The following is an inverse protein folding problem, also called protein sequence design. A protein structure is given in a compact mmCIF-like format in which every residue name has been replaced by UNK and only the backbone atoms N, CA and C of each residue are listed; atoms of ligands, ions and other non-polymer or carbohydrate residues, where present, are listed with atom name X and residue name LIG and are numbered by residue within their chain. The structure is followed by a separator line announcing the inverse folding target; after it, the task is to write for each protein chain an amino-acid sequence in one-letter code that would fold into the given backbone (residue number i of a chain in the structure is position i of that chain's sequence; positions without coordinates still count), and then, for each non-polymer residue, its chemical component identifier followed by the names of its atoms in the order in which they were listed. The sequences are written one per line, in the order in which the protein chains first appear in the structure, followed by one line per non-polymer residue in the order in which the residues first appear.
data_IF_259692572748
#
_entry.id   IF_259692572748
#
_cell.length_a   1.000
_cell.length_b   1.000
_cell.length_c   1.000
_cell.angle_alpha   90.00
_cell.angle_beta   90.00
_cell.angle_gamma   90.00
#
_symmetry.space_group_name_H-M   'P 1'
#
loop_
_entity.id
_entity.type
_entity.pdbx_description
1 polymer ?
#
# COMPACT_ATOMS: atom_id res chain seq x y z
N UNK A 1 -53.41 43.71 -32.11
CA UNK A 1 -51.98 43.75 -32.43
C UNK A 1 -51.13 43.30 -32.50
N UNK A 2 -50.68 42.82 -33.45
CA UNK A 2 -49.27 42.28 -33.56
C UNK A 2 -48.24 42.71 -33.58
N UNK A 3 -46.91 42.04 -33.79
CA UNK A 3 -45.62 42.68 -33.77
C UNK A 3 -44.84 42.16 -32.52
N UNK A 4 -43.57 41.99 -32.11
CA UNK A 4 -42.75 41.76 -33.19
C UNK A 4 -41.84 40.34 -32.24
N UNK A 5 -41.57 39.15 -33.26
CA UNK A 5 -40.28 38.43 -32.90
C UNK A 5 -38.91 38.73 -32.79
N UNK A 6 -37.91 37.97 -32.75
CA UNK A 6 -37.72 36.49 -33.31
C UNK A 6 -36.94 35.68 -32.33
N UNK A 7 -37.65 34.14 -32.00
CA UNK A 7 -36.69 32.92 -32.27
C UNK A 7 -35.12 32.87 -33.26
N UNK A 8 -34.38 32.05 -32.04
CA UNK A 8 -33.33 31.37 -32.60
C UNK A 8 -33.41 29.83 -31.63
N UNK A 9 -32.96 28.87 -32.31
CA UNK A 9 -32.66 27.96 -32.31
C UNK A 9 -31.95 26.77 -31.06
N UNK A 10 -32.21 25.47 -30.92
CA UNK A 10 -32.14 24.83 -31.56
C UNK A 10 -32.61 23.10 -31.21
N UNK A 11 -33.44 22.51 -31.72
CA UNK A 11 -33.72 20.73 -31.73
C UNK A 11 -32.59 20.19 -31.00
N UNK A 12 -32.93 18.68 -31.06
CA UNK A 12 -33.66 17.93 -30.27
C UNK A 12 -33.50 16.65 -29.26
N UNK A 13 -34.39 15.75 -28.84
CA UNK A 13 -34.71 14.50 -28.35
C UNK A 13 -33.89 13.82 -29.11
N UNK A 14 -32.57 12.94 -28.24
CA UNK A 14 -32.37 11.22 -28.46
C UNK A 14 -30.91 11.50 -27.86
N UNK A 15 -31.35 10.67 -26.51
CA UNK A 15 -30.90 9.08 -26.65
C UNK A 15 -30.71 8.62 -25.19
N UNK A 16 -31.87 7.24 -24.70
CA UNK A 16 -31.40 6.21 -25.10
C UNK A 16 -30.65 5.56 -23.31
N UNK A 17 -31.72 4.67 -23.00
CA UNK A 17 -31.08 3.52 -22.30
C UNK A 17 -29.41 3.26 -22.10
N UNK A 18 -28.59 3.71 -21.49
CA UNK A 18 -27.09 3.60 -20.94
C UNK A 18 -27.01 2.01 -20.42
N UNK A 19 -27.33 0.61 -20.95
CA UNK A 19 -26.90 -0.55 -20.20
C UNK A 19 -25.63 0.16 -19.18
N UNK A 20 -25.34 -0.82 -18.40
CA UNK A 20 -23.90 -0.36 -17.83
C UNK A 20 -22.56 -1.06 -18.79
N UNK A 21 -21.79 -0.31 -19.51
CA UNK A 21 -20.80 -0.51 -20.31
C UNK A 21 -20.06 -1.81 -19.90
N UNK A 22 -20.00 -2.72 -20.47
CA UNK A 22 -19.01 -4.11 -20.40
C UNK A 22 -17.16 -3.71 -20.31
N UNK A 23 -17.11 -2.29 -20.28
CA UNK A 23 -15.69 -1.65 -20.76
C UNK A 23 -15.51 -0.96 -19.94
N UNK A 24 -15.72 -1.02 -18.98
CA UNK A 24 -15.03 -0.77 -17.49
C UNK A 24 -14.08 -1.88 -17.16
N UNK A 25 -12.92 -1.03 -18.31
CA UNK A 25 -11.36 -2.03 -17.96
C UNK A 25 -11.37 -2.37 -16.81
N UNK A 26 -11.15 -3.33 -16.11
CA UNK A 26 -10.90 -3.60 -14.55
C UNK A 26 -9.72 -3.06 -14.26
N UNK A 27 -10.02 -1.86 -13.42
CA UNK A 27 -8.90 -0.81 -12.75
C UNK A 27 -7.83 -1.97 -11.78
N UNK A 28 -7.41 -1.78 -12.69
CA UNK A 28 -5.89 -2.52 -11.80
C UNK A 28 -6.11 -2.26 -10.71
N UNK A 29 -6.30 -4.09 -10.22
CA UNK A 29 -6.28 -3.98 -8.63
C UNK A 29 -5.48 -2.89 -7.62
N UNK A 30 -6.16 -2.42 -6.85
CA UNK A 30 -5.49 -0.82 -6.56
C UNK A 30 -3.90 -0.93 -5.43
N UNK A 31 -3.12 0.17 -6.49
CA UNK A 31 -2.18 -0.28 -5.93
C UNK A 31 -1.78 0.53 -4.40
N UNK A 32 -2.79 0.14 -3.53
CA UNK A 32 -2.48 0.90 -2.46
C UNK A 32 -1.67 -0.45 -1.44
N UNK A 33 -1.64 -1.72 -1.88
CA UNK A 33 -1.04 -2.64 -0.82
C UNK A 33 0.15 -2.19 -0.25
N UNK A 34 1.44 -1.45 -1.01
CA UNK A 34 2.49 -1.00 -0.23
C UNK A 34 2.61 0.03 0.71
N UNK A 35 1.42 0.66 0.69
CA UNK A 35 0.97 1.98 1.16
C UNK A 35 0.56 1.38 3.07
N UNK A 36 -0.46 0.31 2.94
CA UNK A 36 -0.75 -0.06 4.38
C UNK A 36 0.15 -0.76 4.67
N UNK A 37 1.25 -1.64 3.92
CA UNK A 37 2.23 -2.30 5.19
C UNK A 37 3.19 -1.13 5.71
N UNK A 38 3.80 -0.35 4.83
CA UNK A 38 4.55 0.86 5.54
C UNK A 38 3.62 1.89 6.60
N UNK A 39 2.49 1.77 6.50
CA UNK A 39 2.07 2.43 7.66
C UNK A 39 1.62 1.93 8.70
N UNK A 40 1.08 0.19 8.92
CA UNK A 40 1.51 -0.51 9.31
C UNK A 40 2.69 -0.69 10.07
N UNK A 41 3.63 -0.96 9.95
CA UNK A 41 5.34 -0.82 10.00
C UNK A 41 5.06 0.07 11.04
N UNK A 42 5.48 1.49 10.17
CA UNK A 42 5.67 2.79 11.22
C UNK A 42 4.47 2.65 12.48
N UNK A 43 3.48 2.48 12.71
CA UNK A 43 2.29 2.83 13.18
C UNK A 43 2.72 1.77 14.92
N UNK A 44 3.56 0.44 14.43
CA UNK A 44 3.82 -0.53 14.99
C UNK A 44 4.78 -0.44 15.46
N UNK A 45 5.79 0.27 14.63
CA UNK A 45 7.20 1.33 15.85
C UNK A 45 7.11 2.13 16.54
N UNK A 46 5.97 2.81 15.80
CA UNK A 46 5.86 4.35 17.06
C UNK A 46 5.10 4.11 18.70
N UNK A 47 4.07 2.52 18.59
CA UNK A 47 3.23 2.19 19.18
C UNK A 47 4.92 1.20 20.36
N UNK A 48 5.91 0.91 20.07
CA UNK A 48 7.06 -0.08 20.29
C UNK A 48 7.87 1.01 21.29
N UNK A 49 7.69 2.58 20.75
CA UNK A 49 8.85 3.55 20.94
C UNK A 49 7.48 4.31 22.32
N UNK A 50 6.52 3.69 22.28
CA UNK A 50 5.37 4.71 23.68
C UNK A 50 5.86 4.56 24.49
N UNK A 51 5.43 5.32 25.83
CA UNK A 51 6.07 5.52 27.00
C UNK A 51 5.02 4.22 27.57
N UNK A 52 4.03 3.79 27.27
CA UNK A 52 2.97 2.60 27.59
C UNK A 52 3.87 1.98 27.87
N UNK A 53 3.23 0.76 28.93
CA UNK A 53 3.88 -0.40 29.03
C UNK A 53 4.52 -1.66 28.02
N UNK A 54 5.08 -2.50 28.36
CA UNK A 54 5.29 -3.79 27.23
C UNK A 54 3.96 -4.29 27.06
N UNK A 55 3.98 -4.34 25.52
CA UNK A 55 2.91 -5.72 24.78
C UNK A 55 2.38 -6.35 25.64
N UNK A 56 1.04 -6.24 25.87
CA UNK A 56 0.21 -7.95 26.87
C UNK A 56 0.72 -8.68 25.12
N UNK A 57 1.05 -10.10 25.71
CA UNK A 57 1.11 -10.83 24.73
C UNK A 57 -0.09 -10.69 23.35
N UNK A 58 -1.33 -10.78 23.66
CA UNK A 58 -2.23 -10.99 22.86
C UNK A 58 -2.07 -10.36 21.72
N UNK A 59 -1.70 -8.65 22.38
CA UNK A 59 -1.48 -7.26 21.59
C UNK A 59 -0.22 -7.69 20.69
N UNK A 60 0.88 -8.09 21.11
CA UNK A 60 1.64 -8.58 20.51
C UNK A 60 1.54 -9.71 18.88
N UNK A 61 0.78 -10.62 19.59
CA UNK A 61 0.47 -11.44 18.76
C UNK A 61 -0.34 -11.29 17.35
N UNK A 62 -1.64 -10.11 17.97
CA UNK A 62 -2.14 -9.59 17.23
C UNK A 62 -1.18 -8.48 16.18
N UNK A 63 -0.59 -7.94 16.50
CA UNK A 63 0.38 -7.17 15.57
C UNK A 63 0.98 -8.34 14.42
N UNK A 64 1.58 -8.74 15.20
CA UNK A 64 2.64 -9.68 14.33
C UNK A 64 1.97 -10.32 13.13
N UNK A 65 0.49 -11.13 13.75
CA UNK A 65 -0.45 -11.73 12.08
C UNK A 65 -1.08 -10.63 11.39
N UNK A 66 -1.43 -9.11 11.72
CA UNK A 66 -1.59 -8.49 10.30
C UNK A 66 -0.41 -7.86 10.11
N UNK A 67 0.64 -7.59 10.26
CA UNK A 67 2.02 -7.32 9.76
C UNK A 67 2.78 -8.31 8.20
N UNK A 68 2.55 -9.75 9.14
CA UNK A 68 2.90 -10.69 8.31
C UNK A 68 1.49 -10.93 7.16
N UNK A 69 1.00 -11.05 7.54
CA UNK A 69 -0.24 -10.91 6.43
C UNK A 69 0.01 -9.84 5.21
N UNK A 70 0.22 -8.89 5.74
CA UNK A 70 0.10 -7.81 4.84
C UNK A 70 1.26 -7.80 4.12
N UNK A 71 2.66 -8.53 4.43
CA UNK A 71 3.42 -8.82 3.61
C UNK A 71 3.67 -9.86 3.03
N UNK A 72 2.89 -10.86 3.47
CA UNK A 72 2.22 -12.31 2.22
C UNK A 72 1.22 -11.87 1.04
N UNK A 73 0.61 -10.40 1.45
CA UNK A 73 -0.18 -9.58 0.40
C UNK A 73 0.33 -8.79 -0.49
N UNK A 74 1.63 -8.53 0.01
CA UNK A 74 2.65 -7.78 -1.22
C UNK A 74 2.79 -8.06 -2.69
N UNK A 75 3.47 -7.05 -3.46
CA UNK A 75 3.42 -7.71 -4.93
C UNK A 75 4.58 -8.46 -5.09
N UNK A 76 3.64 -9.54 -6.11
CA UNK A 76 4.85 -10.65 -6.27
C UNK A 76 6.03 -10.31 -6.84
N UNK A 77 7.12 -10.60 -7.01
CA UNK A 77 8.10 -10.17 -8.07
C UNK A 77 8.93 -8.52 -7.76
N UNK A 78 8.00 -7.77 -7.08
CA UNK A 78 8.54 -6.69 -6.59
C UNK A 78 10.09 -6.23 -5.51
N UNK A 79 9.89 -7.85 -4.80
CA UNK A 79 10.96 -7.65 -3.73
C UNK A 79 11.97 -8.95 -3.86
N UNK A 80 11.84 -9.62 -4.99
CA UNK A 80 12.41 -10.86 -5.05
C UNK A 80 13.56 -10.59 -5.33
N UNK A 81 14.25 -9.43 -5.97
CA UNK A 81 15.65 -9.34 -6.56
C UNK A 81 16.69 -9.06 -5.10
N UNK A 82 17.18 -9.86 -5.76
CA UNK A 82 18.75 -9.71 -4.47
C UNK A 82 18.77 -9.82 -2.95
N UNK A 83 17.90 -10.65 -2.86
CA UNK A 83 17.54 -11.55 -1.33
C UNK A 83 17.07 -10.38 -0.17
N UNK A 84 16.02 -9.10 -1.33
CA UNK A 84 15.72 -8.23 -0.75
C UNK A 84 13.97 -9.12 0.23
N UNK A 85 13.37 -9.61 -0.41
CA UNK A 85 12.33 -10.25 0.60
C UNK A 85 12.65 -11.08 1.68
N UNK A 86 13.58 -11.68 1.68
CA UNK A 86 14.14 -12.99 2.20
C UNK A 86 14.58 -11.55 3.65
N UNK A 87 15.00 -10.45 3.43
CA UNK A 87 15.77 -9.70 4.58
C UNK A 87 14.85 -8.92 5.37
N UNK A 88 13.76 -8.43 4.44
CA UNK A 88 12.65 -7.66 5.05
C UNK A 88 11.70 -8.88 5.92
N UNK A 89 11.82 -10.05 5.49
CA UNK A 89 10.95 -10.91 6.43
C UNK A 89 11.63 -11.10 7.42
N UNK A 90 13.15 -11.60 7.87
CA UNK A 90 13.71 -11.63 8.45
C UNK A 90 14.28 -10.43 9.84
N UNK A 91 13.83 -9.41 8.72
CA UNK A 91 13.38 -8.17 9.92
C UNK A 91 12.33 -7.98 10.80
N UNK A 92 11.23 -8.55 9.77
CA UNK A 92 9.99 -8.77 10.65
C UNK A 92 9.81 -9.62 11.71
N UNK A 93 10.51 -10.83 11.89
CA UNK A 93 10.89 -11.61 12.54
C UNK A 93 11.28 -11.64 14.01
N UNK A 94 12.71 -10.65 13.31
CA UNK A 94 13.86 -10.38 14.57
C UNK A 94 12.84 -9.21 15.49
N UNK A 95 12.19 -8.20 14.90
CA UNK A 95 11.17 -7.53 15.65
C UNK A 95 10.46 -8.05 16.60
N UNK A 96 9.77 -8.72 16.30
CA UNK A 96 8.66 -9.62 16.85
C UNK A 96 8.95 -10.75 18.33
N UNK A 97 10.37 -11.40 17.99
CA UNK A 97 10.95 -11.74 18.61
C UNK A 97 11.65 -10.83 19.92
N UNK A 98 12.40 -9.87 19.57
CA UNK A 98 12.95 -8.61 20.47
C UNK A 98 12.22 -8.18 21.18
N UNK A 99 10.45 -8.10 20.74
CA UNK A 99 9.53 -7.61 21.30
C UNK A 99 9.34 -8.37 22.73
N UNK A 100 9.08 -9.91 22.10
CA UNK A 100 8.50 -10.94 22.84
C UNK A 100 9.07 -11.24 23.89
N UNK A 101 10.86 -10.82 23.76
CA UNK A 101 11.75 -10.79 24.95
C UNK A 101 11.88 -9.68 25.68
N UNK A 102 11.37 -8.55 25.64
CA UNK A 102 10.64 -7.00 26.34
C UNK A 102 12.47 -6.29 25.35
N UNK A 103 13.18 -6.92 24.52
CA UNK A 103 13.63 -5.63 24.27
C UNK A 103 12.97 -4.51 22.77
N UNK A 104 12.26 -3.47 23.55
CA UNK A 104 11.38 -2.91 22.64
C UNK A 104 12.25 -2.00 21.88
N UNK A 105 13.39 -1.51 22.22
CA UNK A 105 14.18 -0.74 21.19
C UNK A 105 14.69 -1.42 19.67
N UNK A 106 15.19 -2.61 20.27
CA UNK A 106 15.99 -3.46 19.34
C UNK A 106 14.67 -3.95 18.49
N UNK A 107 13.32 -4.12 18.80
CA UNK A 107 12.36 -4.54 18.01
C UNK A 107 12.03 -3.30 16.82
N UNK A 108 12.44 -2.27 17.63
CA UNK A 108 11.42 -0.68 16.97
C UNK A 108 13.05 -0.14 15.64
N UNK A 109 14.02 -0.68 16.25
CA UNK A 109 15.05 -1.08 14.91
C UNK A 109 14.69 -2.11 13.97
N UNK A 110 14.69 -2.97 14.05
CA UNK A 110 14.34 -4.24 13.29
C UNK A 110 13.32 -3.74 12.32
N UNK A 111 12.00 -2.78 12.81
CA UNK A 111 11.10 -2.43 11.77
C UNK A 111 11.62 -1.46 11.28
N UNK A 112 12.66 -0.50 11.70
CA UNK A 112 12.83 0.49 11.01
C UNK A 112 13.97 -0.04 9.97
N UNK A 113 14.65 -1.17 9.96
CA UNK A 113 15.11 -1.78 8.87
C UNK A 113 14.14 -2.27 7.81
N UNK A 114 13.42 -2.83 8.32
CA UNK A 114 12.31 -3.24 7.40
C UNK A 114 11.55 -2.35 6.29
N UNK A 115 11.25 -1.55 7.09
CA UNK A 115 10.68 0.12 6.36
C UNK A 115 11.27 0.80 5.75
N UNK A 116 12.80 0.55 6.03
CA UNK A 116 13.69 1.41 5.23
C UNK A 116 14.14 0.56 3.72
N UNK A 117 14.24 -0.81 3.91
CA UNK A 117 14.34 -1.77 2.84
C UNK A 117 12.86 -1.72 1.60
N UNK A 118 11.76 -1.81 2.14
CA UNK A 118 10.09 -1.73 1.68
C UNK A 118 10.46 -0.22 0.54
N UNK A 119 10.50 0.74 1.59
CA UNK A 119 10.79 1.69 0.85
C UNK A 119 11.62 1.98 -0.39
N UNK A 120 12.89 1.67 -0.46
CA UNK A 120 13.88 1.63 -1.35
C UNK A 120 13.56 0.89 -2.50
N UNK A 121 12.97 -0.34 -2.23
CA UNK A 121 12.91 -1.44 -3.21
C UNK A 121 11.34 -0.24 -4.04
N UNK A 122 10.74 -0.45 -3.60
CA UNK A 122 9.49 0.30 -4.20
C UNK A 122 9.74 1.75 -4.72
N UNK A 123 10.79 2.23 -4.37
CA UNK A 123 10.88 3.28 -5.05
C UNK A 123 12.20 2.91 -6.42
N UNK A 124 12.74 2.64 -5.81
CA UNK A 124 13.64 2.08 -7.32
C UNK A 124 13.01 0.93 -8.53
N UNK A 125 12.26 0.44 -7.83
CA UNK A 125 11.11 -0.35 -8.82
C UNK A 125 10.40 0.37 -9.85
N UNK A 126 9.58 1.15 -9.12
CA UNK A 126 8.79 2.62 -9.63
C UNK A 126 9.88 3.49 -10.87
N UNK A 127 11.12 3.49 -10.64
CA UNK A 127 12.14 4.11 -11.26
C UNK A 127 12.29 3.56 -12.33
N UNK A 128 12.76 2.53 -12.36
CA UNK A 128 13.13 1.05 -13.43
C UNK A 128 11.53 1.28 -14.71
N UNK A 129 10.33 0.73 -13.54
CA UNK A 129 9.31 1.19 -14.84
C UNK A 129 8.90 2.13 -15.57
N UNK A 130 9.07 3.66 -14.99
CA UNK A 130 9.25 5.35 -15.75
C UNK A 130 10.16 4.84 -17.10
N UNK A 131 11.61 4.23 -16.38
CA UNK A 131 12.80 4.28 -17.55
C UNK A 131 12.22 3.46 -18.51
N UNK A 132 11.63 1.93 -18.46
CA UNK A 132 11.68 1.38 -19.25
C UNK A 132 10.00 1.10 -20.42
N UNK A 133 9.57 2.61 -19.92
CA UNK A 133 8.56 2.49 -21.17
C UNK A 133 8.70 3.01 -22.51
N UNK A 134 9.26 2.88 -23.50
CA UNK A 134 9.48 2.83 -24.97
C UNK A 134 9.98 1.59 -25.31
N UNK A 135 9.43 0.72 -25.51
CA UNK A 135 9.93 0.02 -27.26
C UNK A 135 9.30 0.98 -28.08
N UNK A 136 10.24 1.25 -29.49
CA UNK A 136 9.89 1.76 -30.72
C UNK A 136 8.79 0.93 -31.65
#
# INVERSE_FOLDING_TARGET
MTDHTPNATGLPAALVDGAPSPDATPLPARFARPTMLLETLLATRLELLGRDHAWPPHTLAQRRAVLMRLWEQRTAGLFEQGGTAESIERCLHAAFAEAAAGHRLEAALQLKRAYYLVCCTASSGSRARLHGGNPG
#
